data_IF_863996345742
#
_entry.id   IF_863996345742
#
_cell.length_a   1.000
_cell.length_b   1.000
_cell.length_c   1.000
_cell.angle_alpha   90.00
_cell.angle_beta   90.00
_cell.angle_gamma   90.00
#
_symmetry.space_group_name_H-M   'P 1'
#
loop_
_entity.id
_entity.type
_entity.pdbx_description
1 polymer ?
#
# COMPACT_ATOMS: atom_id res chain seq x y z
N UNK A 1 -17.24 8.80 2.18
CA UNK A 1 -16.16 8.17 1.22
C UNK A 1 -15.12 7.56 2.12
N UNK A 2 -14.69 6.89 1.30
CA UNK A 2 -13.41 6.20 1.89
C UNK A 2 -11.93 6.52 0.81
N UNK A 3 -11.31 6.63 1.79
CA UNK A 3 -9.81 7.00 1.48
C UNK A 3 -8.74 5.88 1.12
N UNK A 4 -8.37 5.30 0.22
CA UNK A 4 -7.83 4.19 -0.11
C UNK A 4 -6.56 4.19 -0.73
N UNK A 5 -5.43 3.06 -0.78
CA UNK A 5 -3.91 3.12 -1.63
C UNK A 5 -4.14 2.26 -2.40
N UNK A 6 -4.85 3.00 -4.13
CA UNK A 6 -4.95 1.97 -5.22
C UNK A 6 -3.84 1.59 -6.23
N UNK A 7 -3.30 0.70 -7.52
CA UNK A 7 -2.41 0.90 -8.15
C UNK A 7 -3.12 1.77 -9.59
N UNK A 8 -2.68 2.51 -9.82
CA UNK A 8 -3.18 3.68 -10.60
C UNK A 8 -3.69 3.08 -11.95
N UNK A 9 -3.34 1.89 -12.47
CA UNK A 9 -3.60 1.33 -13.58
C UNK A 9 -4.56 0.00 -13.05
N UNK A 10 -3.97 -0.74 -11.98
CA UNK A 10 -4.67 -2.16 -11.83
C UNK A 10 -6.19 -2.35 -11.00
N UNK A 11 -6.75 -3.08 -10.69
CA UNK A 11 -7.59 -3.28 -9.84
C UNK A 11 -7.03 -4.12 -8.15
N UNK A 12 -6.32 -3.03 -7.79
CA UNK A 12 -5.53 -3.56 -6.86
C UNK A 12 -4.91 -2.66 -5.71
N UNK A 13 -5.35 -2.71 -4.55
CA UNK A 13 -5.67 -2.04 -3.26
C UNK A 13 -4.54 -2.50 -2.28
N UNK A 14 -4.22 -1.83 -1.71
CA UNK A 14 -3.72 -1.92 -0.08
C UNK A 14 -4.68 -2.54 0.83
N UNK A 15 -4.64 -3.97 1.26
CA UNK A 15 -5.14 -4.35 2.15
C UNK A 15 -4.92 -4.34 3.68
N UNK A 16 -3.95 -4.57 3.96
CA UNK A 16 -3.29 -4.50 5.25
C UNK A 16 -1.59 -4.20 4.97
N UNK A 17 -1.04 -3.72 5.90
CA UNK A 17 0.23 -3.64 6.37
C UNK A 17 0.80 -4.01 7.71
N UNK A 18 1.78 -4.94 7.48
CA UNK A 18 2.68 -5.25 8.81
C UNK A 18 3.99 -4.60 8.67
N UNK A 19 4.19 -3.46 9.67
CA UNK A 19 5.14 -3.17 9.88
C UNK A 19 6.44 -3.95 10.64
N UNK A 20 6.22 -4.33 11.31
CA UNK A 20 7.07 -5.37 12.24
C UNK A 20 7.29 -6.94 11.26
N UNK A 21 6.54 -7.20 10.45
CA UNK A 21 7.38 -8.53 9.83
C UNK A 21 7.59 -7.63 8.57
N UNK A 22 6.85 -6.63 7.77
CA UNK A 22 7.07 -6.09 6.84
C UNK A 22 6.42 -6.68 5.32
N UNK A 23 5.23 -7.89 6.01
CA UNK A 23 4.20 -8.10 5.26
C UNK A 23 3.28 -6.92 4.37
N UNK A 24 2.93 -6.81 3.34
CA UNK A 24 1.74 -6.20 2.72
C UNK A 24 1.22 -6.97 2.36
N UNK A 25 -0.26 -6.72 2.47
CA UNK A 25 -1.06 -8.27 2.22
C UNK A 25 -2.13 -6.84 0.79
N UNK A 26 -2.51 -7.19 -0.17
CA UNK A 26 -3.01 -7.04 -1.26
C UNK A 26 -4.28 -7.45 -1.59
N UNK A 27 -5.21 -6.62 -2.13
CA UNK A 27 -6.76 -7.37 -2.80
C UNK A 27 -7.39 -6.50 -3.92
N UNK A 28 -8.04 -7.32 -4.71
CA UNK A 28 -8.34 -6.83 -5.85
C UNK A 28 -10.36 -6.47 -5.41
N UNK A 29 -10.64 -6.61 -4.28
CA UNK A 29 -11.47 -6.30 -3.70
C UNK A 29 -12.31 -4.75 -3.10
N UNK A 30 -12.42 -3.94 -3.77
CA UNK A 30 -12.36 -2.37 -3.03
C UNK A 30 -12.92 -2.18 -1.29
N UNK A 31 -13.62 -3.35 -1.43
CA UNK A 31 -14.31 -3.41 0.23
C UNK A 31 -13.95 -4.25 1.35
N UNK A 32 -12.73 -4.62 0.77
CA UNK A 32 -11.31 -5.26 1.59
C UNK A 32 -10.27 -4.64 1.77
N UNK A 33 -10.68 -3.56 0.91
CA UNK A 33 -9.00 -2.52 0.79
C UNK A 33 -9.25 -1.34 2.45
N UNK A 34 -7.42 -1.62 2.53
CA UNK A 34 -7.68 -0.54 3.80
C UNK A 34 -7.98 0.68 3.79
N UNK A 35 -8.51 1.91 4.64
CA UNK A 35 -9.35 2.72 4.79
C UNK A 35 -8.98 2.96 5.49
N UNK A 36 -8.47 4.79 4.95
CA UNK A 36 -7.79 5.47 5.76
C UNK A 36 -8.50 6.77 6.33
N UNK A 37 -8.12 7.48 7.44
CA UNK A 37 -9.48 8.33 8.32
C UNK A 37 -9.11 9.13 7.22
N UNK A 38 -8.08 10.17 6.46
CA UNK A 38 -7.95 11.18 5.50
C UNK A 38 -6.69 10.70 4.47
N UNK A 39 -7.17 11.83 3.33
CA UNK A 39 -5.80 11.66 2.47
C UNK A 39 -4.25 11.79 3.01
N UNK A 40 -4.30 12.50 4.01
CA UNK A 40 -2.84 12.70 4.75
C UNK A 40 -2.51 11.45 5.17
N UNK A 41 -3.20 10.51 5.84
CA UNK A 41 -2.16 9.34 6.28
C UNK A 41 -2.21 8.53 5.55
N UNK A 42 -3.48 8.51 4.31
CA UNK A 42 -3.05 7.64 3.01
C UNK A 42 -1.84 7.79 2.48
N UNK A 43 -1.57 9.33 2.23
CA UNK A 43 -0.08 9.68 1.47
C UNK A 43 1.01 9.37 2.17
N UNK A 44 0.98 9.74 3.80
CA UNK A 44 1.75 9.37 4.53
C UNK A 44 2.46 8.04 4.51
N UNK A 45 1.79 6.81 4.88
CA UNK A 45 1.79 5.64 4.90
C UNK A 45 2.67 5.19 3.36
N UNK A 46 1.87 5.72 1.77
CA UNK A 46 2.36 5.33 1.07
C UNK A 46 4.04 6.18 0.55
N UNK A 47 3.82 6.61 0.83
CA UNK A 47 5.46 7.28 1.04
C UNK A 47 6.13 6.29 1.80
N UNK A 48 6.10 6.19 2.79
CA UNK A 48 6.93 5.00 3.67
C UNK A 48 6.64 3.37 3.21
N UNK A 49 5.61 3.29 2.38
CA UNK A 49 5.72 2.06 1.81
C UNK A 49 6.54 2.23 0.17
N UNK A 50 6.40 3.30 -0.21
CA UNK A 50 7.27 3.35 -1.66
C UNK A 50 9.15 3.59 -1.11
N UNK A 51 9.12 4.19 0.05
CA UNK A 51 10.74 4.01 0.45
C UNK A 51 10.97 3.07 0.99
N UNK A 52 10.21 2.08 2.01
CA UNK A 52 10.80 0.21 2.00
C UNK A 52 10.64 -0.20 0.99
N UNK A 53 9.81 -0.33 -0.34
CA UNK A 53 9.66 -0.97 -1.01
C UNK A 53 11.25 -0.99 -2.20
N UNK A 54 11.93 -0.01 -1.83
CA UNK A 54 13.11 0.56 -2.56
C UNK A 54 14.25 -0.66 -2.11
N UNK A 55 14.34 -1.08 -1.09
CA UNK A 55 14.97 -1.60 -0.16
C UNK A 55 14.56 -2.94 0.27
N UNK A 56 14.96 -4.31 -1.09
CA UNK A 56 14.29 -5.71 -1.22
C UNK A 56 14.50 -6.37 -0.63
N UNK A 57 16.16 -5.91 -0.25
CA UNK A 57 17.53 -6.81 0.75
C UNK A 57 18.20 -6.26 2.16
N UNK A 58 17.58 -5.47 2.46
CA UNK A 58 17.83 -5.07 3.53
C UNK A 58 16.69 -5.05 4.84
N UNK A 59 17.21 -5.42 6.07
CA UNK A 59 16.64 -5.54 6.94
C UNK A 59 15.24 -3.92 7.44
N UNK A 60 14.04 -5.01 7.27
CA UNK A 60 12.96 -4.27 7.23
C UNK A 60 12.34 -3.85 5.78
N UNK A 61 12.92 -4.50 4.87
CA UNK A 61 12.41 -4.33 3.72
C UNK A 61 11.23 -4.68 3.46
N UNK A 62 10.11 -4.44 3.11
CA UNK A 62 8.68 -5.35 2.21
C UNK A 62 9.04 -6.29 2.04
N UNK A 63 7.78 -7.35 2.40
CA UNK A 63 7.77 -8.47 1.32
C UNK A 63 5.84 -8.99 0.77
N UNK A 64 5.81 -9.33 0.18
CA UNK A 64 4.54 -9.63 -0.41
C UNK A 64 4.55 -9.68 -1.81
N UNK A 65 3.66 -10.34 -2.56
CA UNK A 65 3.10 -10.40 -3.60
C UNK A 65 2.91 -8.77 -4.19
N UNK A 66 2.52 -8.39 -5.25
CA UNK A 66 3.07 -6.75 -5.39
C UNK A 66 3.70 -5.51 -4.88
N UNK A 67 4.71 -5.78 -4.14
CA UNK A 67 5.78 -5.01 -3.72
C UNK A 67 6.41 -4.13 -4.69
N UNK A 68 6.65 -4.89 -6.06
CA UNK A 68 7.19 -4.35 -6.99
C UNK A 68 6.40 -3.07 -7.46
N UNK A 69 5.51 -3.02 -7.12
CA UNK A 69 4.45 -2.24 -7.74
C UNK A 69 3.78 -0.72 -6.94
N UNK A 70 4.18 -1.26 -5.79
CA UNK A 70 3.79 0.19 -4.57
C UNK A 70 4.34 1.39 -5.25
N UNK A 71 5.21 1.64 -5.81
CA UNK A 71 6.00 3.16 -6.37
C UNK A 71 4.41 3.67 -7.88
N UNK A 72 3.99 2.40 -7.99
CA UNK A 72 2.98 2.69 -8.96
C UNK A 72 1.65 3.15 -8.09
N UNK A 73 1.40 3.27 -7.19
CA UNK A 73 0.32 3.31 -6.29
C UNK A 73 0.06 4.74 -5.88
N UNK A 74 -1.16 5.02 -5.65
CA UNK A 74 -2.00 6.20 -5.62
C UNK A 74 -2.87 6.42 -4.52
N UNK A 75 -3.29 7.19 -4.24
CA UNK A 75 -4.14 7.88 -3.12
C UNK A 75 -5.41 7.73 -3.74
N UNK A 76 -6.42 7.06 -3.25
CA UNK A 76 -7.47 6.49 -4.80
C UNK A 76 -8.92 7.07 -3.18
N UNK A 77 -9.54 7.77 -3.72
CA UNK A 77 -11.16 8.42 -2.97
C UNK A 77 -12.60 7.55 -3.70
N UNK A 78 -13.38 6.86 -2.61
CA UNK A 78 -14.48 6.33 -3.57
C UNK A 78 -15.79 7.09 -3.13
#
# INVERSE_FOLDING_TARGET
MAVLIKHRDKEVYIRSVDWASGEVSFTDDINQAKSYKNDWFADAEKSQLTCYAAKPYEKGGLKGEYVSEIPEMIVYYT
#
